data_IF_916637014418
#
_entry.id   IF_916637014418
#
_cell.length_a   1.000
_cell.length_b   1.000
_cell.length_c   1.000
_cell.angle_alpha   90.00
_cell.angle_beta   90.00
_cell.angle_gamma   90.00
#
_symmetry.space_group_name_H-M   'P 1'
#
loop_
_entity.id
_entity.type
_entity.pdbx_description
1 polymer ?
#
# COMPACT_ATOMS: atom_id res chain seq x y z
N UNK A 1 -5.08 6.39 13.34
CA UNK A 1 -4.59 6.50 11.99
C UNK A 1 -5.40 6.11 10.93
N UNK A 2 -5.58 6.60 9.64
CA UNK A 2 -6.65 5.82 8.63
C UNK A 2 -6.52 4.83 9.03
N UNK A 3 -5.92 3.97 9.18
CA UNK A 3 -5.82 2.57 9.10
C UNK A 3 -6.28 2.10 10.60
N UNK A 4 -6.29 2.70 11.61
CA UNK A 4 -6.85 2.33 12.22
C UNK A 4 -8.60 2.40 12.71
N UNK A 5 -9.19 3.33 11.98
CA UNK A 5 -10.37 3.81 11.72
C UNK A 5 -10.94 2.58 10.27
N UNK A 6 -10.07 2.81 9.81
CA UNK A 6 -10.79 1.25 8.52
C UNK A 6 -10.58 0.11 8.84
N UNK A 7 -9.98 -0.24 9.64
CA UNK A 7 -9.46 -1.17 9.97
C UNK A 7 -9.50 -1.84 12.13
N UNK A 8 -10.47 -1.35 12.77
CA UNK A 8 -10.69 -1.91 13.60
C UNK A 8 -10.77 -3.02 14.49
N UNK A 9 -10.02 -3.50 15.11
CA UNK A 9 -9.49 -4.55 16.27
C UNK A 9 -9.03 -5.39 14.83
N UNK A 10 -8.13 -5.08 13.92
CA UNK A 10 -7.67 -6.01 12.68
C UNK A 10 -6.99 -7.49 13.35
N UNK A 11 -6.71 -7.46 14.61
CA UNK A 11 -5.71 -8.92 14.86
C UNK A 11 -7.51 -9.37 15.02
N UNK A 12 -8.07 -9.39 16.02
CA UNK A 12 -9.37 -10.41 16.54
C UNK A 12 -10.34 -10.70 14.89
N UNK A 13 -10.15 -10.04 14.24
CA UNK A 13 -11.22 -10.27 12.75
C UNK A 13 -9.90 -11.10 11.51
N UNK A 14 -8.94 -11.51 11.82
CA UNK A 14 -8.17 -11.79 10.45
C UNK A 14 -8.55 -12.78 9.79
N UNK A 15 -9.18 -14.25 10.77
CA UNK A 15 -9.63 -14.86 10.01
C UNK A 15 -10.88 -14.84 9.19
N UNK A 16 -11.80 -13.84 10.09
CA UNK A 16 -12.64 -13.55 9.16
C UNK A 16 -12.81 -12.65 7.76
N UNK A 17 -12.89 -13.52 6.93
CA UNK A 17 -12.92 -13.10 5.36
C UNK A 17 -13.80 -11.59 4.75
N UNK A 18 -14.96 -11.50 4.99
CA UNK A 18 -15.70 -10.63 5.41
C UNK A 18 -14.97 -9.59 5.63
N UNK A 19 -14.64 -9.19 6.97
CA UNK A 19 -14.07 -8.47 7.45
C UNK A 19 -12.70 -7.89 6.27
N UNK A 20 -12.20 -8.69 6.79
CA UNK A 20 -10.86 -8.33 5.77
C UNK A 20 -11.04 -7.98 4.09
N UNK A 21 -12.14 -8.26 3.92
CA UNK A 21 -12.33 -8.20 2.21
C UNK A 21 -13.24 -7.13 1.77
N UNK A 22 -14.24 -6.78 2.70
CA UNK A 22 -15.50 -5.68 2.96
C UNK A 22 -14.36 -4.35 2.86
N UNK A 23 -13.63 -4.22 3.23
CA UNK A 23 -12.19 -2.92 3.71
C UNK A 23 -11.52 -2.77 3.09
N UNK A 24 -11.18 -1.16 2.55
CA UNK A 24 -9.78 -1.08 1.84
C UNK A 24 -9.44 0.22 2.12
N UNK A 25 -7.81 0.54 1.86
CA UNK A 25 -7.25 2.08 1.59
C UNK A 25 -7.08 1.86 0.16
N UNK A 26 -7.99 3.45 -0.13
CA UNK A 26 -7.71 4.24 -1.48
C UNK A 26 -6.64 4.86 -1.20
N UNK A 27 -5.52 5.15 -2.82
CA UNK A 27 -4.57 6.19 -2.69
C UNK A 27 -4.68 6.39 -4.14
N UNK A 28 -4.04 7.78 -4.24
CA UNK A 28 -4.25 8.08 -5.73
C UNK A 28 -2.86 7.59 -6.39
N UNK A 29 -1.00 7.20 -5.52
CA UNK A 29 -0.06 6.40 -6.18
C UNK A 29 0.35 5.27 -5.96
N UNK A 30 1.11 4.59 -6.15
CA UNK A 30 1.36 3.41 -6.20
C UNK A 30 2.52 3.44 -4.66
N UNK A 31 3.43 3.97 -4.61
CA UNK A 31 3.98 4.58 -3.51
C UNK A 31 3.47 4.28 -1.79
N UNK A 32 2.32 5.42 -2.04
CA UNK A 32 1.32 5.28 -0.56
C UNK A 32 0.71 3.78 -0.68
N UNK A 33 -0.03 3.36 -1.95
CA UNK A 33 -0.37 2.58 -1.19
C UNK A 33 0.86 1.33 -0.44
N UNK A 34 2.06 1.38 -1.52
CA UNK A 34 2.80 -0.04 -0.91
C UNK A 34 3.38 0.74 0.72
N UNK A 35 3.56 2.02 0.94
CA UNK A 35 3.57 1.74 2.21
C UNK A 35 2.68 1.96 3.02
N UNK A 36 1.44 1.96 2.77
CA UNK A 36 0.39 1.43 4.07
C UNK A 36 0.73 0.14 3.91
N UNK A 37 0.46 -0.46 2.85
CA UNK A 37 0.09 -2.49 3.01
C UNK A 37 1.51 -2.76 3.86
N UNK A 38 3.01 -2.14 3.85
CA UNK A 38 3.69 -2.51 4.41
C UNK A 38 3.40 -2.19 5.74
N UNK A 39 2.53 -0.86 5.87
CA UNK A 39 2.66 -1.05 7.76
C UNK A 39 1.29 -2.12 8.20
N UNK A 40 0.49 -1.92 7.24
CA UNK A 40 -0.39 -2.53 7.65
C UNK A 40 -0.32 -4.68 7.95
N UNK A 41 0.73 -4.94 7.20
CA UNK A 41 1.51 -6.60 7.28
C UNK A 41 2.10 -6.72 8.50
N UNK A 42 2.90 -5.62 8.97
CA UNK A 42 3.30 -5.67 10.32
C UNK A 42 2.56 -5.54 11.30
N UNK A 43 1.76 -5.27 11.33
CA UNK A 43 0.75 -4.55 12.58
C UNK A 43 -0.32 -6.46 12.38
N UNK A 44 -0.34 -6.70 11.14
CA UNK A 44 -1.02 -8.02 10.91
C UNK A 44 -0.06 -9.03 11.85
N UNK A 45 -1.14 -9.76 12.84
CA UNK A 45 -0.16 -11.13 13.64
C UNK A 45 -0.09 -12.17 12.41
N UNK A 46 0.95 -12.74 13.24
CA UNK A 46 1.22 -15.04 12.50
C UNK A 46 1.97 -14.72 11.51
N UNK A 47 2.74 -15.93 11.19
CA UNK A 47 4.06 -16.21 10.53
C UNK A 47 3.76 -15.39 9.97
N UNK A 48 4.97 -14.72 9.23
CA UNK A 48 5.58 -14.15 8.16
C UNK A 48 6.19 -15.00 6.82
N UNK A 49 5.74 -14.89 5.56
CA UNK A 49 6.02 -15.70 4.71
C UNK A 49 6.99 -14.78 3.82
N UNK A 50 8.14 -14.90 3.66
CA UNK A 50 9.03 -13.70 2.42
C UNK A 50 9.39 -14.31 1.29
N UNK A 51 8.84 -14.10 0.00
CA UNK A 51 9.17 -14.23 -1.25
C UNK A 51 10.24 -13.57 -2.12
N UNK A 52 11.27 -13.93 -2.13
CA UNK A 52 12.50 -13.20 -2.99
C UNK A 52 11.77 -13.97 -4.48
N UNK A 53 11.85 -13.00 -5.33
CA UNK A 53 11.88 -12.94 -6.47
C UNK A 53 12.76 -13.88 -7.38
N UNK A 54 13.40 -14.29 -8.28
CA UNK A 54 14.30 -14.48 -9.54
C UNK A 54 14.82 -13.65 -10.38
N UNK A 55 15.63 -13.23 -10.29
CA UNK A 55 16.04 -11.69 -11.49
C UNK A 55 16.88 -13.00 -12.83
N UNK A 56 16.96 -12.88 -13.87
CA UNK A 56 17.82 -13.00 -15.00
C UNK A 56 17.64 -11.54 -16.01
N UNK A 57 18.94 -10.65 -16.38
CA UNK A 57 19.04 -10.11 -17.04
C UNK A 57 19.41 -10.38 -18.48
N UNK A 58 18.71 -10.55 -19.45
CA UNK A 58 18.51 -11.49 -20.53
C UNK A 58 19.35 -11.03 -21.64
N UNK A 59 20.02 -10.15 -21.70
CA UNK A 59 20.99 -8.97 -22.29
C UNK A 59 22.38 -9.02 -21.49
N UNK A 60 22.73 -9.43 -20.33
CA UNK A 60 23.78 -8.96 -19.64
C UNK A 60 24.61 -10.09 -19.58
N UNK A 61 25.81 -11.13 -20.32
CA UNK A 61 26.16 -12.09 -20.64
C UNK A 61 27.90 -12.20 -19.65
N UNK A 62 28.00 -10.52 -19.34
CA UNK A 62 29.03 -10.56 -18.15
C UNK A 62 28.53 -9.94 -16.95
N UNK A 63 27.35 -9.78 -16.84
CA UNK A 63 26.62 -9.70 -15.16
C UNK A 63 27.40 -8.32 -14.67
N UNK A 64 27.57 -6.87 -15.78
CA UNK A 64 27.53 -6.21 -15.14
C UNK A 64 26.22 -5.15 -14.35
N UNK A 65 25.12 -6.04 -14.42
CA UNK A 65 24.10 -5.34 -13.98
C UNK A 65 24.30 -6.32 -12.33
N UNK A 66 24.59 -5.36 -11.03
CA UNK A 66 24.97 -6.31 -9.70
C UNK A 66 23.58 -6.36 -9.45
N UNK A 67 23.43 -7.77 -8.88
CA UNK A 67 21.56 -7.91 -8.17
C UNK A 67 20.99 -7.35 -7.23
N UNK A 68 22.21 -6.56 -6.69
CA UNK A 68 21.18 -5.78 -5.41
C UNK A 68 21.00 -4.37 -6.35
N UNK A 69 21.43 -4.35 -7.59
CA UNK A 69 20.41 -3.06 -8.13
C UNK A 69 19.26 -3.39 -9.13
N UNK A 70 19.41 -4.51 -9.33
CA UNK A 70 18.12 -5.05 -9.84
C UNK A 70 17.38 -5.24 -9.08
N UNK A 71 17.77 -5.78 -7.99
CA UNK A 71 16.22 -5.95 -7.05
C UNK A 71 15.80 -4.41 -6.28
N UNK A 72 16.61 -3.66 -7.00
CA UNK A 72 16.12 -2.02 -6.80
C UNK A 72 14.83 -1.69 -7.46
N UNK A 73 14.93 -2.20 -8.82
CA UNK A 73 13.58 -2.01 -9.82
C UNK A 73 12.44 -2.36 -9.42
N UNK A 74 11.71 -0.69 -9.47
CA UNK A 74 10.04 -1.12 -9.23
C UNK A 74 9.60 -0.97 -10.16
N UNK A 75 9.30 -1.50 -11.66
CA UNK A 75 8.69 -0.88 -12.66
C UNK A 75 7.22 -1.13 -12.49
N UNK A 76 6.42 -0.43 -12.90
CA UNK A 76 5.04 0.03 -12.96
C UNK A 76 4.41 -1.62 -13.15
N UNK A 77 3.38 -1.98 -12.66
CA UNK A 77 2.82 -3.63 -12.95
C UNK A 77 3.77 -4.40 -12.84
N UNK A 78 5.13 -4.44 -12.07
CA UNK A 78 5.81 -5.87 -11.27
C UNK A 78 5.97 -5.74 -9.86
N UNK A 79 5.31 -7.05 -9.67
CA UNK A 79 5.64 -7.18 -7.79
C UNK A 79 6.89 -6.83 -7.23
N UNK A 80 6.82 -6.48 -6.41
CA UNK A 80 8.23 -6.12 -5.13
C UNK A 80 9.18 -7.09 -5.17
N UNK A 81 10.30 -6.78 -5.14
CA UNK A 81 11.53 -7.81 -5.14
C UNK A 81 11.16 -8.52 -3.96
N UNK A 82 10.98 -8.08 -2.44
CA UNK A 82 10.58 -8.98 -1.08
C UNK A 82 9.02 -8.95 -1.07
N UNK A 83 8.41 -9.72 -1.17
CA UNK A 83 7.01 -9.79 -0.90
C UNK A 83 6.79 -10.63 0.43
N UNK A 84 6.47 -9.66 1.21
CA UNK A 84 5.86 -10.29 2.75
C UNK A 84 4.29 -10.54 2.54
N UNK A 85 4.07 -11.96 2.73
CA UNK A 85 2.50 -12.13 3.28
C UNK A 85 2.37 -12.69 4.95
N UNK A 86 1.39 -12.87 5.09
CA UNK A 86 0.74 -13.93 5.99
C UNK A 86 -0.52 -14.77 5.77
N UNK A 87 -0.75 -15.78 6.23
CA UNK A 87 -1.76 -16.42 6.22
C UNK A 87 -3.32 -15.23 6.77
N UNK A 88 -4.16 -15.26 5.44
CA UNK A 88 -5.55 -14.51 5.98
C UNK A 88 -5.43 -12.81 5.49
N UNK A 89 -4.11 -12.91 5.05
CA UNK A 89 -3.92 -11.37 4.30
C UNK A 89 -4.59 -10.95 2.93
N UNK A 90 -4.97 -9.92 2.57
CA UNK A 90 -6.06 -9.72 1.39
C UNK A 90 -4.89 -9.36 0.04
N UNK A 91 -4.87 -9.69 -1.01
CA UNK A 91 -3.98 -10.06 -1.94
C UNK A 91 -4.65 -9.55 -2.96
N UNK A 92 -4.46 -9.08 -4.30
CA UNK A 92 -4.50 -8.55 -5.89
C UNK A 92 -3.73 -9.15 -6.92
N UNK A 93 -4.29 -9.67 -7.73
CA UNK A 93 -3.84 -10.20 -9.06
C UNK A 93 -3.45 -8.73 -9.84
N UNK A 94 -1.94 -8.98 -10.13
CA UNK A 94 -1.34 -8.14 -11.18
C UNK A 94 -1.82 -8.14 -12.81
N UNK A 95 -2.21 -9.94 -13.31
CA UNK A 95 -1.79 -9.53 -14.77
C UNK A 95 -3.08 -11.22 -14.59
N UNK A 96 -3.88 -10.76 -16.25
CA UNK A 96 -4.72 -12.02 -16.36
C UNK A 96 -3.67 -13.54 -16.39
N UNK A 97 -4.57 -14.81 -15.32
CA UNK A 97 -3.62 -15.93 -15.49
C UNK A 97 -4.96 -16.78 -16.52
N UNK A 98 -5.88 -16.99 -15.92
CA UNK A 98 -7.18 -17.40 -16.82
C UNK A 98 -8.59 -16.58 -16.40
N UNK A 99 -9.04 -16.06 -17.29
CA UNK A 99 -10.40 -15.07 -17.61
C UNK A 99 -11.40 -16.37 -17.31
N UNK A 100 -11.19 -17.32 -17.89
CA UNK A 100 -12.66 -18.48 -17.19
C UNK A 100 -12.68 -19.20 -15.97
N UNK A 101 -11.71 -19.17 -15.17
CA UNK A 101 -11.86 -19.47 -13.84
C UNK A 101 -12.06 -17.70 -13.15
N UNK A 102 -11.90 -16.33 -13.71
CA UNK A 102 -11.57 -15.47 -12.50
C UNK A 102 -10.55 -15.14 -12.28
N UNK A 103 -8.95 -15.64 -12.85
CA UNK A 103 -8.23 -14.83 -12.50
C UNK A 103 -7.71 -14.03 -13.15
N UNK A 104 -8.06 -12.50 -13.06
CA UNK A 104 -7.96 -11.52 -14.06
C UNK A 104 -7.17 -10.74 -13.15
N UNK A 105 -6.46 -9.38 -13.65
CA UNK A 105 -6.01 -8.34 -13.58
C UNK A 105 -7.32 -7.72 -12.30
N UNK A 106 -6.88 -7.20 -11.59
CA UNK A 106 -7.68 -6.92 -10.13
C UNK A 106 -8.58 -7.99 -9.73
N UNK A 107 -8.81 -9.15 -9.32
CA UNK A 107 -8.94 -10.21 -8.70
C UNK A 107 -8.83 -9.87 -7.41
N UNK A 108 -9.02 -9.74 -6.35
CA UNK A 108 -8.53 -9.51 -4.67
C UNK A 108 -8.81 -10.88 -3.92
N UNK A 109 -8.09 -11.53 -3.55
CA UNK A 109 -7.93 -12.57 -3.04
C UNK A 109 -7.29 -12.65 -1.21
N UNK A 110 -7.72 -14.09 -0.88
CA UNK A 110 -7.15 -14.39 0.14
C UNK A 110 -6.13 -15.26 0.61
N UNK A 111 -5.33 -15.20 1.35
CA UNK A 111 -4.10 -16.16 1.62
C UNK A 111 -4.78 -17.09 2.56
N UNK A 112 -4.46 -18.44 2.05
CA UNK A 112 -4.58 -19.48 3.09
C UNK A 112 -3.68 -20.80 3.15
N UNK A 113 -2.78 -20.38 2.55
CA UNK A 113 -1.52 -21.46 2.70
C UNK A 113 -0.22 -20.77 1.70
N UNK A 114 0.89 -20.82 2.41
CA UNK A 114 2.11 -21.13 1.77
C UNK A 114 2.51 -22.14 1.14
N UNK A 115 3.14 -22.37 0.24
CA UNK A 115 4.25 -23.56 -0.54
C UNK A 115 5.45 -23.22 -0.99
N UNK A 116 6.46 -23.97 -1.09
CA UNK A 116 7.70 -23.52 -1.76
C UNK A 116 7.33 -22.88 -3.55
N UNK A 117 6.42 -23.33 -3.97
CA UNK A 117 6.41 -22.56 -5.47
C UNK A 117 4.88 -22.42 -5.84
N UNK A 118 4.33 -22.57 -4.86
CA UNK A 118 2.85 -22.07 -4.99
C UNK A 118 2.12 -21.42 -3.73
N UNK A 119 1.14 -20.72 -3.91
CA UNK A 119 0.37 -19.76 -2.78
C UNK A 119 -1.07 -20.27 -3.16
N UNK A 120 -1.97 -20.85 -2.02
CA UNK A 120 -2.65 -21.23 -1.76
C UNK A 120 -3.54 -20.10 -1.37
N UNK A 121 -4.88 -19.80 -1.82
CA UNK A 121 -5.67 -18.72 -1.86
C UNK A 121 -7.08 -18.59 -2.44
N UNK A 122 -7.84 -17.86 -2.13
CA UNK A 122 -9.35 -18.23 -2.33
C UNK A 122 -9.85 -16.57 -2.72
N UNK A 123 -10.92 -17.01 -3.77
CA UNK A 123 -10.68 -15.81 -4.53
C UNK A 123 -12.21 -15.35 -3.71
N UNK A 124 -12.49 -13.60 -3.45
CA UNK A 124 -13.31 -13.27 -2.25
C UNK A 124 -14.55 -12.49 -3.03
N UNK A 125 -14.35 -12.05 -4.26
CA UNK A 125 -14.98 -11.11 -4.55
C UNK A 125 -15.68 -11.06 -6.76
N UNK A 126 -16.58 -11.27 -6.46
CA UNK A 126 -17.48 -11.85 -7.82
C UNK A 126 -17.79 -12.90 -8.06
N UNK A 127 -18.59 -13.17 -9.29
CA UNK A 127 -18.76 -14.48 -9.64
C UNK A 127 -18.30 -16.29 -9.15
N UNK A 128 -16.78 -15.70 -8.57
CA UNK A 128 -16.04 -17.22 -8.92
C UNK A 128 -15.54 -17.21 -6.84
N UNK A 129 -16.41 -16.23 -6.36
CA UNK A 129 -15.99 -16.57 -4.69
C UNK A 129 -16.25 -17.57 -3.90
N UNK A 130 -15.29 -17.74 -3.60
CA UNK A 130 -15.15 -18.90 -2.47
C UNK A 130 -14.20 -19.84 -3.25
N UNK A 131 -13.91 -19.77 -4.83
CA UNK A 131 -12.96 -20.58 -4.83
C UNK A 131 -11.58 -20.60 -4.83
N UNK A 132 -11.09 -22.10 -4.50
CA UNK A 132 -9.76 -22.00 -3.57
C UNK A 132 -8.86 -22.00 -5.12
N UNK A 133 -7.93 -21.70 -4.78
CA UNK A 133 -6.82 -21.54 -6.70
C UNK A 133 -5.45 -21.50 -6.25
N UNK A 134 -4.62 -21.71 -6.61
CA UNK A 134 -2.92 -22.30 -5.96
C UNK A 134 -2.45 -21.40 -7.52
N UNK A 135 -1.95 -20.34 -6.60
CA UNK A 135 -1.22 -18.82 -7.52
C UNK A 135 0.26 -19.96 -8.10
N UNK A 136 0.75 -19.85 -9.07
CA UNK A 136 2.34 -20.25 -9.65
C UNK A 136 3.10 -18.62 -9.24
N UNK A 137 4.91 -19.05 -9.46
CA UNK A 137 5.02 -18.18 -10.03
C UNK A 137 5.43 -17.81 -11.52
N UNK A 138 5.14 -16.43 -11.98
CA UNK A 138 5.21 -16.73 -13.42
C UNK A 138 6.48 -15.41 -13.92
N UNK A 139 6.94 -15.76 -15.21
CA UNK A 139 8.48 -14.81 -15.42
C UNK A 139 7.11 -13.69 -16.05
N UNK A 140 7.83 -12.39 -15.58
CA UNK A 140 7.12 -10.95 -15.57
C UNK A 140 8.11 -10.20 -16.74
N UNK A 141 7.97 -9.71 -17.47
CA UNK A 141 8.89 -8.79 -18.21
C UNK A 141 8.37 -7.19 -17.81
N UNK A 142 9.59 -6.21 -17.32
CA UNK A 142 9.06 -5.31 -17.86
C UNK A 142 7.95 -4.60 -19.01
N UNK A 143 7.56 -3.34 -19.18
CA UNK A 143 7.05 -2.38 -20.55
C UNK A 143 8.09 -2.01 -21.24
N UNK A 144 8.17 -2.30 -22.55
CA UNK A 144 8.93 -2.08 -23.35
C UNK A 144 8.96 -0.22 -22.93
N UNK A 145 7.83 0.78 -22.37
CA UNK A 145 8.10 1.76 -22.05
C UNK A 145 9.06 2.16 -21.04
N UNK A 146 9.17 1.58 -20.46
CA UNK A 146 10.36 1.81 -19.18
C UNK A 146 11.54 1.54 -19.56
N UNK A 147 12.16 2.77 -19.72
CA UNK A 147 13.50 3.02 -20.43
C UNK A 147 14.49 2.57 -20.07
N UNK A 148 14.61 1.20 -19.41
CA UNK A 148 15.81 0.55 -18.90
C UNK A 148 16.62 0.19 -19.91
N UNK A 149 17.74 0.34 -19.66
CA UNK A 149 19.11 0.61 -20.70
C UNK A 149 19.51 -1.37 -21.18
N UNK A 150 18.53 -2.59 -20.89
CA UNK A 150 18.51 -3.64 -20.94
C UNK A 150 17.22 -4.47 -20.79
N UNK A 151 17.08 -5.57 -21.04
CA UNK A 151 15.67 -6.16 -21.06
C UNK A 151 16.02 -7.01 -19.71
N UNK A 152 15.16 -7.68 -18.46
CA UNK A 152 14.83 -8.37 -17.74
C UNK A 152 14.10 -8.78 -17.34
N UNK A 153 13.78 -10.37 -16.88
CA UNK A 153 12.50 -11.35 -16.38
C UNK A 153 12.74 -11.19 -15.38
N UNK A 154 11.59 -10.88 -14.22
CA UNK A 154 11.57 -11.22 -12.91
C UNK A 154 10.47 -12.69 -12.90
N UNK A 155 11.29 -13.52 -12.17
CA UNK A 155 9.92 -14.53 -11.81
C UNK A 155 9.58 -14.48 -10.55
N UNK A 156 8.55 -14.50 -10.35
CA UNK A 156 7.46 -13.97 -9.19
C UNK A 156 6.16 -14.37 -9.12
N UNK A 157 5.44 -14.65 -8.06
CA UNK A 157 3.52 -14.60 -7.93
C UNK A 157 3.33 -13.39 -8.45
N UNK A 158 2.29 -13.37 -9.23
CA UNK A 158 1.83 -11.85 -9.98
C UNK A 158 0.57 -11.57 -9.15
N UNK A 159 1.41 -11.28 -7.83
CA UNK A 159 0.25 -10.35 -6.66
C UNK A 159 0.69 -9.04 -5.51
N UNK A 160 -0.05 -8.57 -5.48
CA UNK A 160 0.43 -7.59 -4.07
C UNK A 160 -0.26 -7.24 -2.86
N UNK A 161 -0.16 -7.15 -1.88
CA UNK A 161 -1.01 -7.16 -0.42
C UNK A 161 -1.76 -5.71 -1.28
N UNK A 162 -3.18 -6.32 -0.74
CA UNK A 162 -4.52 -5.21 -0.97
C UNK A 162 -5.36 -4.63 -0.02
N UNK A 163 -4.33 -4.42 0.98
CA UNK A 163 -4.94 -3.72 2.27
C UNK A 163 -5.40 -2.29 1.66
N UNK A 164 -4.75 -1.48 1.28
CA UNK A 164 -4.42 -0.54 0.43
C UNK A 164 -4.43 -0.47 -1.16
N UNK A 165 -5.15 -0.32 -2.07
CA UNK A 165 -5.17 -0.42 -3.81
C UNK A 165 -4.91 1.35 -4.16
N UNK A 166 -4.76 1.74 -5.17
CA UNK A 166 -5.14 2.75 -5.80
C UNK A 166 -5.92 2.88 -6.63
N UNK A 167 -6.86 3.86 -6.38
CA UNK A 167 -7.94 4.48 -7.06
C UNK A 167 -8.56 4.13 -8.00
N UNK A 168 -7.16 3.93 -9.05
CA UNK A 168 -7.77 3.22 -10.83
C UNK A 168 -7.72 1.49 -10.62
N UNK A 169 -7.54 1.34 -9.49
CA UNK A 169 -7.36 -0.40 -9.31
C UNK A 169 -8.46 -1.04 -8.92
N UNK A 170 -9.23 0.08 -7.91
CA UNK A 170 -10.58 -0.21 -7.55
C UNK A 170 -11.89 0.22 -7.93
N UNK A 171 -11.80 0.73 -9.39
CA UNK A 171 -13.04 0.53 -10.38
C UNK A 171 -13.45 -0.10 -10.98
N UNK A 172 -14.92 -0.26 -10.80
CA UNK A 172 -15.67 -1.40 -11.19
C UNK A 172 -15.67 -2.44 -10.10
N UNK A 173 -15.43 -1.82 -8.65
CA UNK A 173 -15.30 -2.79 -7.72
C UNK A 173 -15.89 -2.03 -6.30
N UNK A 174 -16.84 -2.65 -5.91
CA UNK A 174 -17.63 -2.55 -4.63
C UNK A 174 -16.81 -2.82 -3.10
N UNK A 175 -16.77 -2.18 -2.26
CA UNK A 175 -16.11 -2.40 -1.16
C UNK A 175 -16.50 -1.09 0.12
N UNK A 176 -17.34 -2.05 0.80
CA UNK A 176 -18.25 -1.45 1.82
C UNK A 176 -17.88 -0.39 2.91
N UNK A 177 -16.34 -0.74 3.36
CA UNK A 177 -15.73 0.50 4.32
C UNK A 177 -14.25 0.89 3.31
N UNK A 178 -14.57 2.39 2.88
CA UNK A 178 -13.49 2.88 2.34
C UNK A 178 -12.53 3.90 3.04
N UNK A 179 -11.50 3.99 3.58
CA UNK A 179 -10.79 5.13 3.79
C UNK A 179 -9.66 5.41 2.68
N UNK A 180 -10.43 7.28 2.12
CA UNK A 180 -9.21 7.36 1.06
C UNK A 180 -8.15 8.53 1.76
N UNK A 181 -7.04 7.49 1.07
CA UNK A 181 -5.76 8.66 1.53
C UNK A 181 -5.24 9.18 0.56
N UNK A 182 -5.26 10.64 0.94
CA UNK A 182 -4.79 11.12 0.01
C UNK A 182 -3.26 12.82 0.51
N UNK A 183 -2.30 12.34 0.68
CA UNK A 183 -0.75 13.00 1.13
C UNK A 183 -0.92 14.12 0.35
N UNK A 184 -1.33 13.91 -1.19
CA UNK A 184 -1.22 14.58 -1.84
C UNK A 184 -2.70 14.92 -2.84
N UNK A 185 -2.65 16.40 -3.31
CA UNK A 185 -4.24 16.36 -4.33
C UNK A 185 -4.26 15.54 -5.23
N UNK A 186 -5.15 15.20 -5.75
CA UNK A 186 -5.66 14.27 -7.16
C UNK A 186 -5.15 15.29 -7.99
N UNK A 187 -4.41 14.01 -8.79
CA UNK A 187 -4.16 14.69 -10.26
C UNK A 187 -4.87 14.35 -11.60
N UNK A 188 -5.61 13.83 -11.50
CA UNK A 188 -6.47 13.11 -12.47
C UNK A 188 -8.29 13.63 -12.05
N UNK A 189 -8.70 14.24 -13.16
CA UNK A 189 -10.71 14.81 -13.29
C UNK A 189 -11.22 13.53 -12.70
N UNK A 190 -12.32 13.54 -11.68
CA UNK A 190 -12.98 12.31 -12.10
C UNK A 190 -11.78 11.69 -10.41
N UNK A 191 -11.32 11.54 -10.05
CA UNK A 191 -10.21 10.31 -9.37
C UNK A 191 -11.04 10.33 -8.03
N UNK A 192 -11.06 11.53 -7.07
CA UNK A 192 -12.02 11.60 -5.96
C UNK A 192 -13.04 10.88 -6.04
N UNK A 193 -14.04 11.22 -7.22
CA UNK A 193 -15.65 11.01 -7.57
C UNK A 193 -15.27 9.32 -7.34
N UNK A 194 -14.39 8.79 -8.21
CA UNK A 194 -14.40 7.38 -8.50
C UNK A 194 -13.72 6.59 -6.99
N UNK A 195 -13.43 7.05 -6.06
CA UNK A 195 -12.80 6.50 -4.92
C UNK A 195 -13.89 6.52 -3.95
N UNK A 196 -14.90 8.02 -3.88
CA UNK A 196 -16.03 8.11 -3.09
C UNK A 196 -17.29 7.05 -3.92
N UNK A 197 -17.44 6.64 -5.15
CA UNK A 197 -18.27 5.66 -5.78
C UNK A 197 -17.98 4.38 -5.26
N UNK A 198 -16.80 3.93 -4.99
CA UNK A 198 -16.53 2.24 -4.31
C UNK A 198 -17.56 2.19 -3.06
N UNK A 199 -17.43 3.48 -1.94
CA UNK A 199 -18.45 2.44 -0.82
C UNK A 199 -20.08 2.86 -1.13
N UNK A 200 -20.33 1.90 -0.15
CA UNK A 200 -22.03 1.51 -0.37
C UNK A 200 -23.03 2.44 0.34
N UNK A 201 -22.66 3.02 1.29
CA UNK A 201 -22.70 4.36 2.57
C UNK A 201 -21.65 5.45 2.51
N UNK A 202 -22.76 6.33 2.62
CA UNK A 202 -21.93 7.66 2.94
C UNK A 202 -21.03 7.67 4.28
N UNK A 203 -21.94 7.24 5.09
CA UNK A 203 -21.24 6.69 6.53
C UNK A 203 -20.02 5.84 6.72
N UNK A 204 -19.75 5.04 5.75
CA UNK A 204 -18.26 3.99 5.92
C UNK A 204 -17.00 4.91 4.94
N UNK A 205 -17.04 5.79 4.51
CA UNK A 205 -16.26 6.89 3.81
C UNK A 205 -15.43 7.64 4.65
N UNK A 206 -13.98 7.23 4.83
CA UNK A 206 -13.22 7.97 5.57
C UNK A 206 -12.26 9.04 4.86
N UNK A 207 -11.98 9.76 4.95
CA UNK A 207 -11.07 11.07 3.89
C UNK A 207 -10.21 11.16 4.94
N UNK A 208 -8.94 10.61 4.84
CA UNK A 208 -7.36 11.58 4.98
C UNK A 208 -6.77 12.34 4.00
N UNK A 209 -7.32 13.90 4.13
CA UNK A 209 -6.71 14.52 3.34
C UNK A 209 -4.98 15.05 4.42
N UNK A 210 -4.12 15.28 4.14
CA UNK A 210 -2.99 16.56 4.14
C UNK A 210 -2.80 17.53 3.77
N UNK A 211 -2.85 18.90 4.19
CA UNK A 211 -2.31 20.20 3.43
C UNK A 211 -1.24 19.89 2.85
N UNK A 212 -1.54 20.69 1.43
CA UNK A 212 -0.30 20.92 0.58
C UNK A 212 1.06 21.40 1.37
N UNK A 213 1.94 20.26 1.03
CA UNK A 213 3.55 20.72 1.73
C UNK A 213 4.06 20.12 3.13
N UNK A 214 2.74 18.89 3.39
CA UNK A 214 2.75 18.15 4.80
C UNK A 214 4.06 17.27 4.61
N UNK A 215 4.42 16.56 3.44
CA UNK A 215 5.44 15.69 3.12
C UNK A 215 6.89 16.51 3.25
N UNK A 216 6.97 17.87 2.78
CA UNK A 216 7.85 18.49 2.72
C UNK A 216 8.11 19.04 4.54
N UNK A 217 7.36 19.36 4.99
CA UNK A 217 7.18 20.07 6.13
C UNK A 217 7.59 18.55 7.42
N UNK A 218 7.06 17.41 6.41
CA UNK A 218 7.60 16.02 7.84
C UNK A 218 9.07 15.58 7.18
N UNK A 219 9.68 15.75 6.06
CA UNK A 219 10.77 15.08 5.80
C UNK A 219 11.78 16.35 6.22
N UNK A 220 11.59 17.57 6.08
CA UNK A 220 12.26 18.62 6.89
C UNK A 220 12.30 18.15 8.63
N UNK A 221 11.36 17.90 8.99
CA UNK A 221 11.35 18.11 11.17
C UNK A 221 12.09 16.84 10.63
N UNK A 222 12.13 15.77 10.16
CA UNK A 222 12.74 14.34 10.04
C UNK A 222 14.56 14.63 9.99
N UNK A 223 14.51 15.20 8.91
CA UNK A 223 15.87 16.01 8.78
C UNK A 223 17.00 16.56 9.62
N UNK A 224 15.64 17.90 10.57
CA UNK A 224 16.34 18.18 11.56
C UNK A 224 15.92 16.92 12.88
N UNK A 225 15.26 16.39 12.96
CA UNK A 225 15.34 15.42 14.01
C UNK A 225 17.04 14.96 14.01
N UNK A 226 17.31 14.01 12.85
CA UNK A 226 18.59 13.68 12.26
C UNK A 226 19.65 14.37 12.84
N UNK A 227 19.20 15.69 12.28
CA UNK A 227 20.62 16.99 12.05
C UNK A 227 20.90 17.05 13.78
N UNK A 228 19.69 16.82 14.76
CA UNK A 228 19.76 17.24 16.11
C UNK A 228 20.19 15.67 16.74
N UNK A 229 20.09 14.69 16.79
CA UNK A 229 20.30 13.37 17.15
C UNK A 229 22.10 13.54 16.67
N UNK A 230 22.50 14.01 15.33
CA UNK A 230 23.80 14.12 14.89
C UNK A 230 24.50 14.74 16.01
N UNK A 231 24.12 16.14 16.49
CA UNK A 231 24.46 17.49 17.42
C UNK A 231 24.74 16.55 18.62
N UNK A 232 23.78 15.26 19.36
CA UNK A 232 23.58 15.28 20.69
C UNK A 232 25.03 13.64 20.76
N UNK A 233 25.10 13.29 19.61
CA UNK A 233 26.31 12.50 19.20
C UNK A 233 27.45 12.94 19.66
N UNK A 234 28.01 14.38 19.99
CA UNK A 234 29.04 14.62 19.55
C UNK A 234 29.34 16.12 20.50
N UNK A 235 28.71 15.62 22.13
CA UNK A 235 29.12 16.37 23.42
C UNK A 235 28.27 15.74 24.50
N UNK A 236 29.39 15.00 25.48
CA UNK A 236 29.78 14.77 26.69
C UNK A 236 29.35 16.22 27.38
N UNK A 237 28.63 15.76 28.66
CA UNK A 237 28.52 16.71 29.93
C UNK A 237 27.48 17.44 30.19
N UNK A 238 26.88 17.25 31.35
CA UNK A 238 25.84 17.75 32.16
C UNK A 238 24.42 18.22 32.05
N UNK A 239 23.45 17.94 33.29
CA UNK A 239 22.41 17.92 33.52
C UNK A 239 22.27 19.34 33.53
N UNK A 240 20.71 20.06 33.62
CA UNK A 240 19.79 20.80 34.35
C UNK A 240 18.67 20.63 33.76
N UNK A 241 17.73 20.46 35.15
CA UNK A 241 16.38 20.61 34.39
C UNK A 241 15.78 22.20 34.59
N UNK A 242 15.06 22.29 33.27
CA UNK A 242 13.99 23.67 33.43
C UNK A 242 12.71 22.94 32.73
N UNK A 243 11.95 23.48 33.30
CA UNK A 243 10.06 22.83 32.98
C UNK A 243 9.93 23.78 31.39
N UNK A 244 9.41 22.86 30.55
CA UNK A 244 8.93 23.21 29.24
C UNK A 244 6.92 23.54 29.63
N UNK A 245 6.90 24.77 30.00
CA UNK A 245 5.57 25.18 29.64
C UNK A 245 5.23 25.63 28.08
N UNK A 246 4.56 25.07 27.21
CA UNK A 246 4.16 25.22 25.99
C UNK A 246 2.68 24.94 25.68
N UNK A 247 1.74 26.24 26.41
CA UNK A 247 1.07 27.03 25.09
C UNK A 247 0.30 26.45 24.59
N UNK A 248 -1.29 26.19 24.90
CA UNK A 248 -2.27 26.39 24.48
C UNK A 248 -2.47 26.93 23.21
N UNK A 249 -2.58 26.93 22.17
CA UNK A 249 -2.59 27.45 21.28
C UNK A 249 -4.31 27.75 20.76
N UNK A 250 -5.09 28.13 20.48
CA UNK A 250 -6.49 28.32 20.60
C UNK A 250 -6.99 28.26 19.24
N UNK A 251 -8.11 27.25 18.90
CA UNK A 251 -8.42 27.50 17.59
C UNK A 251 -9.73 28.83 17.36
N UNK A 252 -9.17 29.03 16.19
CA UNK A 252 -9.15 30.30 15.35
C UNK A 252 -10.01 30.01 14.17
N UNK A 253 -11.40 30.03 14.19
CA UNK A 253 -12.80 30.08 13.15
C UNK A 253 -12.46 30.74 12.21
N UNK A 254 -12.31 30.03 11.31
CA UNK A 254 -12.11 30.60 9.51
C UNK A 254 -12.66 29.94 8.47
N UNK A 255 -13.90 29.76 7.63
CA UNK A 255 -14.24 29.46 6.52
C UNK A 255 -13.20 30.58 5.25
N UNK A 256 -12.35 30.08 4.72
CA UNK A 256 -12.13 30.49 3.69
C UNK A 256 -12.30 29.64 1.82
N UNK A 257 -12.59 30.04 1.10
CA UNK A 257 -12.85 29.19 -0.07
C UNK A 257 -11.85 29.63 -1.07
N UNK A 258 -10.66 28.71 -0.76
CA UNK A 258 -9.95 28.73 -2.38
C UNK A 258 -9.29 27.02 -1.62
N UNK A 259 -10.06 26.03 -1.90
CA UNK A 259 -10.09 24.77 -2.53
C UNK A 259 -9.34 23.90 -1.57
N UNK A 260 -9.34 23.70 -0.21
CA UNK A 260 -9.35 22.17 0.58
C UNK A 260 -8.01 22.31 1.00
N UNK A 261 -7.87 23.00 2.50
CA UNK A 261 -7.45 22.74 3.61
C UNK A 261 -8.52 21.91 4.14
N UNK A 262 -7.75 20.78 4.61
CA UNK A 262 -8.47 19.69 5.66
C UNK A 262 -7.81 19.09 6.07
N UNK A 263 -7.56 19.07 7.45
CA UNK A 263 -6.65 18.68 8.52
C UNK A 263 -7.31 18.43 9.78
N UNK A 264 -8.76 17.26 9.08
CA UNK A 264 -9.36 16.47 9.90
C UNK A 264 -9.89 15.25 9.21
N UNK A 265 -10.24 14.07 9.95
CA UNK A 265 -10.28 13.17 8.97
C UNK A 265 -12.26 13.13 8.93
N UNK A 266 -12.52 13.64 7.71
CA UNK A 266 -13.44 13.50 7.71
C UNK A 266 -14.58 12.42 7.45
N UNK A 267 -15.65 12.73 8.68
CA UNK A 267 -17.00 11.66 8.55
C UNK A 267 -17.63 12.31 7.78
N UNK A 268 -17.98 11.93 6.48
CA UNK A 268 -19.34 12.31 5.80
C UNK A 268 -20.50 11.41 6.45
#
# INVERSE_FOLDING_TARGET
>A
MLVDIIFPNLNSNMTNKDYITSRAILSTRNDWVDNNNMKMIGMFQGGEMVYHNFYSAIDDPHNYYPSEFLNTLAPNGLPPHVQKLKIGCPVILLRNIDLANGLCNGTRLVVRGFQRNSIDAEIVVGRHAGKRIFLPRIPLCPSNDDMFPFQFKRKQFPIRLSFAMTVNKSQGQTIPNVGVYLPAPVFSYGQLYVAMSRATTRTHIKILALPPNAEAEEEDAKREEKKIAKKKGKGQGNQKDVPKKKKSVTAVDGTYTKNIVYKEVLAL
#
